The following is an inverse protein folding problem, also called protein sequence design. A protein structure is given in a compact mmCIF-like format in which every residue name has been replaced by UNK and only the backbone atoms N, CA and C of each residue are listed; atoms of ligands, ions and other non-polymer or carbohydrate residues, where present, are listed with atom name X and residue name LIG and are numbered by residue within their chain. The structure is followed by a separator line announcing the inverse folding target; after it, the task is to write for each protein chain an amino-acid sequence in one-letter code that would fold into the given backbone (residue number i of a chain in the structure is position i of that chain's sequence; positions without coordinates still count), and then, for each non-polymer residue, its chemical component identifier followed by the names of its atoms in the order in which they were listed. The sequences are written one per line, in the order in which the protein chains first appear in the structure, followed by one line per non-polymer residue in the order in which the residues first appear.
data_IF_661469468395
#
_entry.id   IF_661469468395
#
_cell.length_a   1.000
_cell.length_b   1.000
_cell.length_c   1.000
_cell.angle_alpha   90.00
_cell.angle_beta   90.00
_cell.angle_gamma   90.00
#
_symmetry.space_group_name_H-M   'P 1'
#
loop_
_entity.id
_entity.type
_entity.pdbx_description
1 polymer ?
#
# COMPACT_ATOMS: atom_id res chain seq x y z
N UNK A 1 21.78 -1.62 16.90
CA UNK A 1 22.55 -2.75 15.93
C UNK A 1 21.56 -3.63 15.35
N UNK A 2 21.71 -3.35 13.90
CA UNK A 2 20.90 -4.27 13.23
C UNK A 2 21.00 -5.79 13.36
N UNK A 3 20.63 -6.59 13.43
CA UNK A 3 20.54 -7.93 13.14
C UNK A 3 20.29 -8.68 11.80
N UNK A 4 21.20 -9.55 11.28
CA UNK A 4 20.90 -9.70 10.02
C UNK A 4 21.07 -11.57 10.17
N UNK A 5 19.64 -12.04 9.37
CA UNK A 5 19.06 -13.88 9.17
C UNK A 5 19.48 -14.48 8.11
N UNK A 6 20.04 -15.26 7.77
CA UNK A 6 20.10 -15.71 6.53
C UNK A 6 19.54 -17.01 7.11
N UNK A 7 18.47 -17.29 6.29
CA UNK A 7 17.78 -18.67 6.28
C UNK A 7 18.93 -19.77 4.88
N UNK A 8 19.92 -20.78 5.52
CA UNK A 8 20.53 -21.36 5.15
C UNK A 8 19.95 -22.06 3.39
N UNK A 9 19.01 -22.38 3.67
CA UNK A 9 17.75 -23.55 2.84
C UNK A 9 17.47 -22.92 1.73
N UNK A 10 17.12 -20.88 1.95
CA UNK A 10 16.75 -20.71 0.80
C UNK A 10 17.31 -19.65 0.41
N UNK A 11 18.32 -19.06 1.09
CA UNK A 11 18.91 -18.25 0.96
C UNK A 11 18.02 -16.69 1.05
N UNK A 12 17.43 -16.67 1.94
CA UNK A 12 16.70 -15.49 1.85
C UNK A 12 17.42 -14.84 2.93
N UNK A 13 17.60 -13.73 3.33
CA UNK A 13 17.85 -12.77 3.84
C UNK A 13 16.79 -11.54 4.87
N UNK A 14 17.02 -11.64 6.07
CA UNK A 14 16.41 -10.61 6.50
C UNK A 14 17.20 -9.74 7.46
N UNK A 15 16.62 -8.60 7.38
CA UNK A 15 17.77 -7.75 8.31
C UNK A 15 16.73 -7.06 9.41
N UNK A 16 16.61 -7.05 10.81
CA UNK A 16 16.01 -6.63 11.82
C UNK A 16 16.73 -4.92 12.23
N UNK A 17 16.28 -4.34 11.90
CA UNK A 17 16.62 -2.90 12.16
C UNK A 17 16.17 -2.09 13.69
N UNK A 18 14.85 -2.35 14.18
CA UNK A 18 14.38 -2.53 15.68
C UNK A 18 14.51 -2.91 16.97
N UNK A 19 14.65 -4.53 16.26
CA UNK A 19 15.39 -5.50 17.04
C UNK A 19 16.48 -5.66 17.52
N UNK A 20 17.11 -5.37 18.82
CA UNK A 20 18.25 -6.21 19.01
C UNK A 20 18.38 -7.70 19.47
N UNK A 21 18.09 -8.55 18.44
CA UNK A 21 18.39 -10.14 18.61
C UNK A 21 19.99 -10.29 18.60
N UNK A 22 20.35 -11.42 19.85
CA UNK A 22 21.32 -11.99 19.77
C UNK A 22 21.37 -13.46 19.27
N UNK A 23 20.40 -14.10 19.29
CA UNK A 23 19.57 -15.39 19.56
C UNK A 23 18.15 -15.45 18.46
N UNK A 24 17.59 -16.45 17.53
CA UNK A 24 17.28 -16.66 16.68
C UNK A 24 16.64 -18.12 16.53
N UNK A 25 15.18 -18.35 16.93
CA UNK A 25 14.45 -19.58 16.24
C UNK A 25 13.73 -19.64 15.16
N UNK A 26 13.50 -20.67 14.68
CA UNK A 26 12.01 -20.45 13.80
C UNK A 26 11.08 -19.37 14.22
N UNK A 27 10.91 -19.50 15.80
CA UNK A 27 9.44 -19.16 15.93
C UNK A 27 9.43 -17.65 17.29
N UNK A 28 10.69 -17.50 17.37
CA UNK A 28 11.44 -16.48 18.51
C UNK A 28 12.80 -15.73 18.01
N UNK A 29 12.65 -14.55 18.56
CA UNK A 29 14.12 -14.31 18.63
C UNK A 29 14.53 -13.66 20.56
N UNK A 30 15.75 -14.02 20.87
CA UNK A 30 16.09 -13.35 22.39
C UNK A 30 16.78 -12.11 22.20
N UNK A 31 16.82 -11.20 22.85
CA UNK A 31 17.41 -9.70 23.00
C UNK A 31 17.98 -10.09 24.41
N UNK A 32 18.55 -8.55 24.62
CA UNK A 32 19.05 -8.06 25.71
C UNK A 32 18.11 -8.07 27.13
N UNK A 33 16.91 -7.45 26.14
CA UNK A 33 15.58 -6.65 26.67
C UNK A 33 14.44 -8.39 26.86
N UNK A 34 14.62 -9.09 26.28
CA UNK A 34 13.83 -10.29 26.35
C UNK A 34 13.60 -11.18 25.28
N UNK A 35 12.49 -12.22 25.38
CA UNK A 35 12.59 -13.24 24.17
C UNK A 35 10.73 -12.14 23.88
N UNK A 36 11.18 -12.38 22.48
CA UNK A 36 9.68 -12.13 21.23
C UNK A 36 9.40 -13.21 20.24
N UNK A 37 8.54 -13.12 20.49
CA UNK A 37 7.69 -13.80 19.36
C UNK A 37 7.88 -13.40 17.35
N UNK A 38 7.95 -14.13 17.10
CA UNK A 38 7.86 -13.82 15.48
C UNK A 38 6.07 -13.98 14.99
N UNK A 39 5.69 -13.07 14.62
CA UNK A 39 4.28 -13.21 14.28
C UNK A 39 3.78 -11.68 14.58
N UNK A 40 2.73 -11.31 14.78
CA UNK A 40 1.60 -10.37 15.22
C UNK A 40 1.58 -9.29 14.14
N UNK A 41 0.57 -8.23 14.45
CA UNK A 41 0.39 -7.23 13.41
C UNK A 41 1.01 -5.73 14.11
N UNK A 42 2.04 -5.70 14.75
CA UNK A 42 3.32 -4.68 15.11
C UNK A 42 4.47 -5.15 14.83
N UNK A 43 5.51 -4.53 14.71
CA UNK A 43 7.04 -4.79 14.71
C UNK A 43 7.57 -3.27 15.40
N UNK A 44 7.62 -3.80 16.86
CA UNK A 44 8.13 -3.04 18.02
C UNK A 44 6.98 -1.90 18.96
N UNK A 45 6.08 -2.74 18.86
CA UNK A 45 4.95 -1.81 19.01
C UNK A 45 4.38 -0.73 17.71
N UNK A 46 5.23 -0.57 16.60
CA UNK A 46 4.64 0.09 15.42
C UNK A 46 3.69 -0.73 14.27
N UNK A 47 2.84 -0.13 14.01
CA UNK A 47 1.89 -0.88 13.13
C UNK A 47 2.75 -1.68 11.66
N UNK A 48 2.46 -2.68 11.31
CA UNK A 48 2.85 -3.34 9.97
C UNK A 48 1.85 -2.20 8.75
N UNK A 49 2.44 -1.64 8.42
CA UNK A 49 1.74 -1.10 7.13
C UNK A 49 1.88 -1.85 5.96
N UNK A 50 0.91 -2.16 5.16
CA UNK A 50 1.41 -2.77 3.58
C UNK A 50 1.16 -1.78 3.08
N UNK A 51 1.55 -1.85 1.66
CA UNK A 51 1.95 -0.61 0.57
C UNK A 51 2.34 -1.56 -0.42
N UNK A 52 1.18 -1.42 -1.99
CA UNK A 52 1.21 -2.00 -2.69
C UNK A 52 1.39 -0.55 -4.15
N UNK A 53 1.87 -0.86 -5.22
CA UNK A 53 1.99 0.15 -6.11
C UNK A 53 2.02 -0.77 -7.34
N UNK A 54 0.72 -0.10 -7.80
CA UNK A 54 0.42 -0.90 -9.46
C UNK A 54 0.93 -0.05 -10.41
N UNK A 55 1.46 -0.96 -11.41
CA UNK A 55 1.78 -0.21 -12.52
C UNK A 55 0.84 1.09 -13.12
N UNK A 56 1.61 2.37 -13.60
CA UNK A 56 0.87 2.92 -14.22
C UNK A 56 0.47 2.86 -16.13
N UNK A 57 -0.84 2.49 -15.74
CA UNK A 57 -0.83 2.55 -17.81
C UNK A 57 -0.88 3.99 -18.40
N UNK A 58 -0.28 3.61 -19.73
CA UNK A 58 -0.09 5.00 -20.61
C UNK A 58 -1.73 4.52 -21.03
N UNK A 59 -2.28 5.87 -21.28
CA UNK A 59 -3.74 5.82 -22.01
C UNK A 59 -3.64 6.34 -23.60
N UNK A 60 -4.38 5.35 -24.40
CA UNK A 60 -3.93 5.43 -25.43
C UNK A 60 -5.27 7.06 -26.46
N UNK A 61 -5.19 7.80 -25.12
CA UNK A 61 -5.57 9.29 -25.86
C UNK A 61 -4.44 10.93 -25.48
N UNK A 62 -4.79 11.53 -26.19
CA UNK A 62 -4.17 12.92 -25.72
C UNK A 62 -4.72 13.66 -24.94
N UNK A 63 -5.83 13.18 -24.81
CA UNK A 63 -6.59 13.88 -23.98
C UNK A 63 -6.56 14.08 -22.33
N UNK A 64 -6.20 15.17 -21.72
CA UNK A 64 -5.79 15.17 -20.16
C UNK A 64 -7.10 14.50 -19.70
N UNK A 65 -6.94 13.15 -18.98
CA UNK A 65 -7.59 12.30 -17.69
C UNK A 65 -7.74 13.29 -16.90
N UNK A 66 -9.16 13.35 -16.45
CA UNK A 66 -9.35 13.45 -14.74
C UNK A 66 -9.87 11.99 -14.21
N UNK A 67 -10.02 11.88 -12.43
CA UNK A 67 -11.00 10.98 -12.37
C UNK A 67 -11.92 11.77 -11.33
N UNK A 68 -13.41 10.72 -11.44
CA UNK A 68 -13.95 11.12 -10.98
C UNK A 68 -14.19 10.41 -9.61
N UNK A 69 -14.02 9.02 -9.69
CA UNK A 69 -14.46 8.21 -8.67
C UNK A 69 -13.25 7.21 -8.92
N UNK A 70 -12.59 6.25 -8.06
CA UNK A 70 -11.88 4.98 -8.05
C UNK A 70 -12.99 4.01 -6.79
N UNK A 71 -13.31 2.96 -7.53
CA UNK A 71 -14.28 1.67 -7.74
C UNK A 71 -13.20 0.81 -6.70
N UNK A 72 -13.32 -0.21 -5.71
CA UNK A 72 -11.97 -0.89 -5.33
C UNK A 72 -13.16 -2.05 -5.03
N UNK A 73 -12.63 -3.43 -5.17
CA UNK A 73 -12.76 -4.63 -4.54
C UNK A 73 -11.79 -5.05 -3.99
N UNK A 74 -11.71 -5.02 -2.28
CA UNK A 74 -11.31 -4.73 -1.20
C UNK A 74 -11.82 -5.53 -0.09
N UNK A 75 -11.33 -6.25 0.71
CA UNK A 75 -11.81 -6.88 1.73
C UNK A 75 -11.11 -6.63 3.11
N UNK A 76 -11.59 -5.99 4.38
CA UNK A 76 -10.21 -5.62 5.40
C UNK A 76 -11.61 -4.78 6.71
N UNK A 77 -10.90 -4.05 7.60
CA UNK A 77 -11.74 -3.21 8.40
C UNK A 77 -10.74 -1.96 8.49
N UNK A 78 -11.02 -0.77 8.75
CA UNK A 78 -10.82 0.15 9.28
C UNK A 78 -10.53 1.31 8.00
N UNK A 79 -9.55 2.31 7.97
CA UNK A 79 -9.50 2.91 6.68
C UNK A 79 -8.13 2.44 5.96
N UNK A 80 -7.97 2.38 4.32
CA UNK A 80 -7.30 2.60 3.58
C UNK A 80 -6.97 3.92 3.14
N UNK A 81 -5.80 3.83 2.13
CA UNK A 81 -5.75 5.33 1.48
C UNK A 81 -5.01 4.86 0.22
N UNK A 82 -5.59 5.05 -0.96
CA UNK A 82 -5.40 5.45 -2.48
C UNK A 82 -4.67 6.44 -2.20
N UNK A 83 -2.97 6.43 -3.06
CA UNK A 83 -2.54 7.25 -3.78
C UNK A 83 -2.44 7.00 -5.39
N UNK A 84 -2.95 8.45 -5.64
CA UNK A 84 -2.79 8.34 -7.14
C UNK A 84 -1.77 8.91 -7.85
N UNK A 85 -0.91 8.30 -8.48
CA UNK A 85 0.81 8.81 -9.03
C UNK A 85 0.17 9.27 -10.61
N UNK A 86 0.46 10.55 -10.85
CA UNK A 86 0.90 11.49 -11.47
C UNK A 86 2.25 11.47 -12.04
N UNK A 87 2.72 11.95 -13.41
CA UNK A 87 3.93 11.96 -13.92
C UNK A 87 5.07 12.80 -12.72
N UNK A 88 4.71 14.19 -12.34
CA UNK A 88 5.20 14.66 -11.32
C UNK A 88 4.45 14.50 -10.17
N UNK A 89 3.28 14.26 -9.65
CA UNK A 89 2.90 14.54 -8.65
C UNK A 89 1.97 13.54 -8.52
N UNK A 90 1.50 13.44 -6.75
CA UNK A 90 0.88 12.11 -6.01
C UNK A 90 0.00 12.75 -5.36
N UNK A 91 -1.30 12.49 -5.35
CA UNK A 91 -2.37 12.79 -4.04
C UNK A 91 -2.83 11.51 -3.67
N UNK A 92 -3.43 11.78 -2.07
CA UNK A 92 -3.12 10.94 -1.26
C UNK A 92 -4.69 10.96 -0.86
N UNK A 93 -5.59 9.61 -1.16
CA UNK A 93 -6.93 9.92 -0.36
C UNK A 93 -7.14 8.57 0.48
N UNK A 94 -8.19 9.24 1.82
CA UNK A 94 -8.48 7.59 2.70
C UNK A 94 -9.79 8.02 2.56
N UNK A 95 -10.23 6.63 2.70
CA UNK A 95 -11.31 5.74 2.50
C UNK A 95 -11.74 4.98 3.45
N UNK A 96 -13.08 4.61 4.13
CA UNK A 96 -13.12 3.45 4.80
C UNK A 96 -13.15 2.24 4.09
N UNK A 97 -13.12 1.53 4.59
CA UNK A 97 -13.55 -0.29 4.24
C UNK A 97 -14.57 -0.88 4.67
N UNK A 98 -15.38 -1.38 4.00
CA UNK A 98 -16.87 -1.95 4.10
C UNK A 98 -16.83 -3.51 4.02
N UNK A 99 -17.89 -3.99 5.22
CA UNK A 99 -17.77 -5.02 5.22
C UNK A 99 -18.38 -5.96 4.04
N UNK A 100 -19.20 -5.32 3.26
CA UNK A 100 -19.68 -5.87 1.39
C UNK A 100 -18.16 -6.27 0.69
N UNK A 101 -17.02 -5.71 1.10
CA UNK A 101 -15.30 -6.12 0.03
C UNK A 101 -15.70 -5.11 -0.64
N UNK A 102 -16.26 -4.16 -0.88
CA UNK A 102 -16.76 -3.04 -2.04
C UNK A 102 -16.84 -1.80 -1.50
N UNK A 103 -15.65 -1.00 -1.69
CA UNK A 103 -15.70 0.47 -1.47
C UNK A 103 -15.19 1.36 -2.55
N UNK A 104 -15.58 2.75 -2.40
CA UNK A 104 -15.11 3.77 -3.67
C UNK A 104 -14.65 4.98 -2.65
N UNK A 105 -13.62 5.63 -3.68
CA UNK A 105 -12.37 6.67 -3.08
C UNK A 105 -12.85 7.68 -3.87
N UNK A 106 -13.62 8.81 -3.31
CA UNK A 106 -13.93 10.36 -4.34
C UNK A 106 -12.71 10.82 -4.62
N UNK A 107 -11.96 10.74 -5.28
CA UNK A 107 -10.53 11.74 -5.50
C UNK A 107 -11.14 13.26 -5.74
N UNK A 108 -9.89 14.39 -5.85
CA UNK A 108 -10.31 15.77 -6.05
C UNK A 108 -9.62 16.07 -7.48
N UNK A 109 -10.45 16.97 -7.70
CA UNK A 109 -10.79 17.19 -9.32
C UNK A 109 -9.55 17.92 -9.75
N UNK A 110 -8.49 17.91 -9.11
CA UNK A 110 -7.25 18.94 -9.76
C UNK A 110 -6.12 17.93 -10.38
N UNK A 111 -6.39 16.31 -10.47
CA UNK A 111 -5.88 15.51 -11.37
C UNK A 111 -6.34 16.11 -12.91
N UNK A 112 -5.49 16.21 -13.56
CA UNK A 112 -5.24 16.38 -14.84
C UNK A 112 -3.96 15.91 -15.69
N UNK A 113 -4.30 13.82 -15.79
CA UNK A 113 -3.10 13.58 -15.83
C UNK A 113 -3.19 12.43 -17.13
N UNK A 114 -1.93 12.39 -18.24
CA UNK A 114 -2.38 11.12 -19.28
C UNK A 114 -1.58 9.71 -18.73
N UNK A 115 -0.48 9.97 -17.74
CA UNK A 115 -0.10 8.95 -17.08
C UNK A 115 -0.65 8.64 -15.62
N UNK A 116 -1.53 7.48 -15.27
CA UNK A 116 -2.13 7.83 -14.19
C UNK A 116 -1.39 6.42 -13.26
N UNK A 117 -1.41 6.30 -12.49
CA UNK A 117 -0.96 4.89 -11.72
C UNK A 117 -1.53 5.14 -10.57
N UNK A 118 -1.96 3.71 -9.40
CA UNK A 118 -2.65 3.83 -8.35
C UNK A 118 -1.45 2.99 -7.45
N UNK A 119 -1.72 3.56 -5.85
CA UNK A 119 -1.14 2.77 -4.55
C UNK A 119 -2.30 2.59 -3.70
N UNK A 120 -2.09 1.23 -2.95
CA UNK A 120 -3.07 1.71 -1.98
C UNK A 120 -2.02 1.22 -0.68
N UNK A 121 -2.58 1.88 0.73
CA UNK A 121 -2.07 1.73 2.33
C UNK A 121 -2.85 1.12 2.52
N UNK A 122 -2.50 0.60 3.84
CA UNK A 122 -3.42 1.08 5.32
C UNK A 122 -2.19 0.99 6.74
N UNK A 123 -2.39 2.52 6.46
CA UNK A 123 -1.84 3.12 7.69
C UNK A 123 -2.08 2.92 9.39
N UNK A 124 -2.86 2.13 9.36
CA UNK A 124 -3.16 1.44 10.53
C UNK A 124 -2.18 -0.16 10.94
N UNK A 125 -1.55 -0.46 9.44
CA UNK A 125 -0.97 -1.92 9.33
C UNK A 125 -2.18 -3.04 9.61
N UNK A 126 -3.60 -3.04 9.38
CA UNK A 126 -4.91 -3.53 9.18
C UNK A 126 -4.41 -4.81 7.97
N UNK A 127 -4.53 -5.78 7.64
CA UNK A 127 -4.60 -7.03 7.05
C UNK A 127 -5.55 -6.12 6.11
N UNK A 128 -5.23 -6.36 4.54
CA UNK A 128 -6.80 -6.60 3.46
C UNK A 128 -6.62 -7.58 2.09
N UNK A 129 -7.50 -7.74 1.39
CA UNK A 129 -7.13 -8.99 -0.39
C UNK A 129 -7.50 -7.33 -0.57
N UNK A 130 -7.10 -7.38 -2.05
CA UNK A 130 -7.30 -6.74 -3.27
C UNK A 130 -7.75 -7.38 -4.49
N UNK A 131 -8.76 -7.80 -5.09
CA UNK A 131 -9.36 -8.17 -6.25
C UNK A 131 -9.16 -7.49 -7.38
N UNK A 132 -9.63 -5.98 -7.41
CA UNK A 132 -9.93 -5.10 -8.33
C UNK A 132 -9.82 -3.91 -8.00
N UNK A 133 -9.41 -2.68 -9.07
CA UNK A 133 -9.31 -1.62 -8.46
C UNK A 133 -9.68 -0.97 -10.58
N UNK A 134 -10.55 -0.12 -10.06
CA UNK A 134 -11.67 1.00 -11.22
C UNK A 134 -11.58 2.08 -11.39
N UNK A 135 -10.74 2.99 -12.24
CA UNK A 135 -11.01 4.16 -12.46
C UNK A 135 -11.90 4.56 -13.36
N UNK A 136 -13.08 5.66 -12.05
CA UNK A 136 -13.86 6.32 -13.70
C UNK A 136 -13.40 7.66 -14.10
N UNK A 137 -12.42 7.42 -14.91
CA UNK A 137 -12.05 8.17 -16.01
C UNK A 137 -12.63 8.97 -16.59
N UNK A 138 -12.72 10.30 -16.57
CA UNK A 138 -12.87 11.50 -17.38
C UNK A 138 -12.39 12.40 -18.57
N UNK A 139 -12.22 12.24 -19.53
CA UNK A 139 -11.58 12.89 -21.18
C UNK A 139 -12.04 14.50 -20.34
N UNK A 140 -10.80 15.02 -20.94
CA UNK A 140 -11.25 16.38 -21.13
C UNK A 140 -11.79 16.50 -22.50
N UNK A 141 -12.59 17.75 -22.62
CA UNK A 141 -12.77 18.08 -23.64
C UNK A 141 -11.74 18.62 -24.80
N UNK A 142 -11.03 19.18 -24.03
CA UNK A 142 -10.22 20.47 -24.74
C UNK A 142 -8.56 20.74 -25.04
N UNK A 143 -8.24 20.57 -23.41
CA UNK A 143 -6.79 19.56 -23.01
C UNK A 143 -6.14 18.95 -23.36
N UNK A 144 -5.06 18.45 -24.20
CA UNK A 144 -4.24 17.23 -24.44
C UNK A 144 -3.05 18.10 -23.69
N UNK A 145 -2.16 16.53 -23.98
CA UNK A 145 -1.10 16.59 -23.72
C UNK A 145 0.15 17.59 -24.13
#
# INVERSE_FOLDING_TARGET
MNAIVCNTISGAVSEYTRFTFQSITHTHGGSATGLYAFGGDTDDGLAIVSKIRLPSTLRETTLKQSLEMVYLSMAGTGCARLTVYGAHQSWDYSFPLRCSGQTRCQVGRGIRENYLGFGLTTPAGQAFTLDRVEAMNKASTTRRV
#
